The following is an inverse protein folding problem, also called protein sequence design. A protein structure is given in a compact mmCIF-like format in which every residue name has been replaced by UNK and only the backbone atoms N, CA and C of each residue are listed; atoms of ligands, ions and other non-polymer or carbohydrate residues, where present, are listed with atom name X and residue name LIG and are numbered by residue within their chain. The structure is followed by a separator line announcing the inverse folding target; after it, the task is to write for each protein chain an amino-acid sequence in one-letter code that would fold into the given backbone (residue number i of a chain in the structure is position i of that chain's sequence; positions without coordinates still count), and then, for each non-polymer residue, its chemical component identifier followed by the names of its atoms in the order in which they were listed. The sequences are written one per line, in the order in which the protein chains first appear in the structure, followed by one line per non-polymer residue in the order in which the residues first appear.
data_IF_611624955112
#
_entry.id   IF_611624955112
#
_cell.length_a   1.000
_cell.length_b   1.000
_cell.length_c   1.000
_cell.angle_alpha   90.00
_cell.angle_beta   90.00
_cell.angle_gamma   90.00
#
_symmetry.space_group_name_H-M   'P 1'
#
loop_
_entity.id
_entity.type
_entity.pdbx_description
1 polymer ?
#
# COMPACT_ATOMS: atom_id res chain seq x y z
N UNK A 1 -3.10 -22.40 11.49
CA UNK A 1 -2.09 -21.97 11.34
C UNK A 1 -1.38 -22.18 12.14
N UNK A 2 -0.17 -22.28 12.46
CA UNK A 2 0.74 -22.62 13.27
C UNK A 2 1.44 -21.64 13.71
N UNK A 3 0.89 -21.02 15.21
CA UNK A 3 1.77 -20.10 16.28
C UNK A 3 3.67 -20.63 15.77
N UNK A 4 4.04 -19.84 14.59
CA UNK A 4 5.81 -19.67 14.54
C UNK A 4 5.80 -18.56 15.85
N UNK A 5 6.57 -19.23 16.86
CA UNK A 5 7.33 -18.83 18.02
C UNK A 5 8.23 -17.41 17.83
N UNK A 6 8.85 -17.33 16.18
CA UNK A 6 9.63 -16.35 15.82
C UNK A 6 8.94 -15.36 14.67
N UNK A 7 9.21 -14.31 14.55
CA UNK A 7 8.87 -13.08 13.60
C UNK A 7 9.78 -13.42 12.27
N UNK A 8 9.29 -13.36 11.27
CA UNK A 8 9.77 -13.15 10.18
C UNK A 8 11.53 -13.37 9.50
N UNK A 9 11.98 -11.82 10.11
CA UNK A 9 12.84 -11.01 10.41
C UNK A 9 13.98 -12.22 11.57
N UNK A 10 13.38 -12.40 12.53
CA UNK A 10 14.02 -13.28 13.60
C UNK A 10 14.76 -14.69 13.04
N UNK A 11 13.98 -15.24 12.10
CA UNK A 11 13.99 -16.33 10.99
C UNK A 11 14.95 -16.31 10.32
N UNK A 12 14.79 -14.66 9.73
CA UNK A 12 16.03 -14.44 8.46
C UNK A 12 17.68 -14.08 9.15
N UNK A 13 17.60 -13.24 10.35
CA UNK A 13 18.98 -13.45 11.18
C UNK A 13 19.52 -14.53 11.55
N UNK A 14 18.64 -15.45 11.99
CA UNK A 14 18.66 -16.82 12.70
C UNK A 14 19.83 -17.63 11.33
N UNK A 15 19.17 -17.52 10.16
CA UNK A 15 19.94 -17.94 8.76
C UNK A 15 21.06 -17.35 8.30
N UNK A 16 21.13 -15.82 8.75
CA UNK A 16 21.79 -14.82 8.18
C UNK A 16 23.29 -15.64 8.59
N UNK A 17 24.00 -15.62 7.54
CA UNK A 17 25.82 -16.09 7.74
C UNK A 17 26.38 -14.98 8.53
N UNK A 18 25.40 -13.13 8.68
CA UNK A 18 25.98 -11.96 9.44
C UNK A 18 25.38 -11.43 9.96
N UNK A 19 24.77 -11.30 10.95
CA UNK A 19 23.51 -11.05 11.72
C UNK A 19 23.80 -9.09 11.79
N UNK A 20 24.80 -8.77 11.90
CA UNK A 20 25.13 -7.34 11.70
C UNK A 20 24.86 -6.70 10.38
N UNK A 21 25.34 -7.72 9.27
CA UNK A 21 25.20 -6.95 8.18
C UNK A 21 24.06 -7.05 7.72
N UNK A 22 23.29 -7.87 7.94
CA UNK A 22 21.60 -8.49 7.78
C UNK A 22 20.80 -7.36 8.46
N UNK A 23 21.26 -6.79 9.71
CA UNK A 23 20.67 -6.15 10.65
C UNK A 23 20.46 -4.70 10.31
N UNK A 24 22.49 -4.05 9.87
CA UNK A 24 22.11 -2.83 8.84
C UNK A 24 21.79 -3.06 7.09
N UNK A 25 21.74 -3.57 6.67
CA UNK A 25 20.49 -3.69 5.15
C UNK A 25 18.85 -3.53 5.45
N UNK A 26 18.50 -4.09 6.81
CA UNK A 26 17.14 -4.22 7.05
C UNK A 26 16.80 -2.49 7.62
N UNK A 27 18.05 -1.99 8.31
CA UNK A 27 18.21 -0.36 9.01
C UNK A 27 17.76 0.47 7.34
N UNK A 28 18.77 0.31 6.22
CA UNK A 28 19.26 1.00 4.85
C UNK A 28 17.87 1.06 4.37
N UNK A 29 17.09 -0.27 4.63
CA UNK A 29 15.86 -0.63 3.58
C UNK A 29 14.61 0.41 4.24
N UNK A 30 14.67 0.56 5.45
CA UNK A 30 13.82 1.10 6.26
C UNK A 30 13.90 2.53 5.85
N UNK A 31 15.55 3.22 6.18
CA UNK A 31 15.78 4.66 5.61
C UNK A 31 15.32 4.85 4.00
N UNK A 32 15.23 4.34 2.89
CA UNK A 32 14.93 4.39 1.66
C UNK A 32 13.50 4.04 1.67
N UNK A 33 12.66 3.41 2.85
CA UNK A 33 11.34 3.09 2.61
C UNK A 33 10.50 4.83 3.28
N UNK A 34 11.32 5.38 4.00
CA UNK A 34 10.94 6.25 5.15
C UNK A 34 11.05 7.23 4.08
N UNK A 35 11.49 7.82 2.98
CA UNK A 35 11.18 8.62 1.86
C UNK A 35 9.33 8.78 1.32
N UNK A 36 9.35 7.41 1.12
CA UNK A 36 8.07 7.59 0.24
C UNK A 36 7.97 5.90 -0.47
N UNK A 37 7.40 6.26 -1.91
CA UNK A 37 7.73 5.17 -2.00
C UNK A 37 8.73 4.71 -2.81
N UNK A 38 9.78 3.65 -3.01
CA UNK A 38 10.95 3.50 -2.84
C UNK A 38 11.45 3.26 -4.53
N UNK A 39 12.61 4.29 -5.04
CA UNK A 39 12.44 4.85 -6.06
C UNK A 39 13.58 3.83 -6.94
N UNK A 40 13.37 3.99 -8.31
CA UNK A 40 13.92 2.75 -8.39
C UNK A 40 15.57 2.77 -8.31
N UNK A 41 15.88 4.46 -8.32
CA UNK A 41 17.20 4.52 -7.86
C UNK A 41 18.14 4.05 -6.66
N UNK A 42 17.07 4.34 -5.68
CA UNK A 42 16.96 3.73 -4.05
C UNK A 42 17.15 2.64 -3.97
N UNK A 43 16.34 1.92 -4.88
CA UNK A 43 16.35 0.07 -4.90
C UNK A 43 17.59 -0.37 -5.58
N UNK A 44 17.80 0.41 -6.63
CA UNK A 44 19.28 0.16 -7.23
C UNK A 44 20.12 0.01 -6.36
N UNK A 45 20.77 1.26 -5.40
CA UNK A 45 21.66 1.69 -4.58
C UNK A 45 21.44 0.49 -3.36
N UNK A 46 20.60 0.63 -2.93
CA UNK A 46 19.93 -0.91 -1.92
C UNK A 46 21.06 -1.73 -2.44
N UNK A 47 20.50 -2.65 -3.31
CA UNK A 47 21.31 -3.62 -4.12
C UNK A 47 22.36 -3.77 -4.43
N UNK A 48 23.26 -2.77 -4.56
CA UNK A 48 24.94 -2.83 -5.01
C UNK A 48 25.22 -2.59 -2.92
N UNK A 49 24.46 -2.10 -2.59
CA UNK A 49 25.13 -2.07 -0.81
C UNK A 49 24.78 -3.87 -0.49
N UNK A 50 24.19 -4.00 -0.51
CA UNK A 50 23.35 -5.41 -0.23
C UNK A 50 24.60 -6.31 -0.84
N UNK A 51 25.16 -6.05 -2.04
CA UNK A 51 25.99 -7.37 -2.86
C UNK A 51 27.77 -6.92 -2.04
N UNK A 52 27.91 -5.56 -0.95
CA UNK A 52 28.97 -5.23 -0.16
C UNK A 52 28.89 -6.20 1.03
N UNK A 53 27.48 -6.82 1.49
CA UNK A 53 27.19 -7.19 3.27
C UNK A 53 27.41 -8.74 3.03
N UNK A 54 27.70 -9.27 3.99
CA UNK A 54 27.56 -10.73 3.82
C UNK A 54 26.46 -11.52 4.67
N UNK A 55 25.28 -10.86 4.02
CA UNK A 55 24.14 -11.75 4.60
C UNK A 55 23.79 -13.07 4.15
N UNK A 56 23.99 -13.55 3.18
CA UNK A 56 24.11 -14.74 2.44
C UNK A 56 22.48 -14.96 2.35
N UNK A 57 20.97 -14.55 2.34
CA UNK A 57 19.84 -14.62 1.87
C UNK A 57 19.25 -13.52 0.12
N UNK A 58 18.24 -13.85 0.11
CA UNK A 58 17.45 -13.08 -1.09
C UNK A 58 17.45 -11.39 -0.25
N UNK A 59 17.07 -10.22 -1.29
CA UNK A 59 16.89 -9.31 -0.85
C UNK A 59 15.73 -9.04 -0.49
N UNK A 60 14.69 -9.57 -1.05
CA UNK A 60 13.20 -9.13 -1.09
C UNK A 60 12.49 -9.61 0.48
N UNK A 61 13.31 -10.60 1.09
CA UNK A 61 12.23 -10.78 2.19
C UNK A 61 12.76 -9.46 3.37
N UNK A 62 14.20 -9.04 3.43
CA UNK A 62 15.04 -8.09 4.19
C UNK A 62 14.27 -6.50 3.45
N UNK A 63 13.63 -6.27 2.00
CA UNK A 63 13.10 -5.20 1.37
C UNK A 63 11.22 -5.70 2.43
N UNK A 64 10.79 -6.49 2.68
CA UNK A 64 9.38 -6.68 2.70
C UNK A 64 8.97 -6.71 4.73
N UNK A 65 10.24 -7.19 5.27
CA UNK A 65 10.70 -6.73 6.67
C UNK A 65 10.78 -5.24 7.37
N UNK A 66 11.56 -4.18 6.06
CA UNK A 66 11.76 -3.14 6.24
C UNK A 66 10.69 -2.44 5.96
N UNK A 67 9.07 -2.50 5.86
CA UNK A 67 8.21 -2.19 5.66
C UNK A 67 7.88 -0.95 7.17
N UNK A 68 8.02 0.25 6.82
CA UNK A 68 7.83 1.24 7.93
C UNK A 68 6.53 0.67 9.21
N UNK A 69 5.67 -0.67 9.02
CA UNK A 69 4.83 -0.99 10.39
C UNK A 69 5.39 -2.33 10.68
N UNK A 70 6.85 -2.87 10.44
CA UNK A 70 6.99 -3.83 11.42
C UNK A 70 8.45 -3.16 12.46
N UNK A 71 7.80 -2.42 13.34
CA UNK A 71 8.71 -1.84 14.62
C UNK A 71 9.45 -2.73 15.00
N UNK A 72 8.87 -3.90 15.36
CA UNK A 72 9.49 -4.94 16.12
C UNK A 72 11.19 -6.18 15.40
N UNK A 73 10.91 -5.84 13.97
CA UNK A 73 11.96 -6.11 13.23
C UNK A 73 12.89 -4.81 13.34
N UNK A 74 12.84 -3.85 12.99
CA UNK A 74 13.86 -2.38 13.25
C UNK A 74 13.76 -2.34 14.37
N UNK A 75 13.54 -2.49 15.54
CA UNK A 75 14.07 -2.74 17.11
C UNK A 75 15.08 -3.85 16.84
N UNK A 76 14.67 -5.48 16.50
CA UNK A 76 15.54 -5.95 16.92
C UNK A 76 16.73 -5.85 16.17
N UNK A 77 17.02 -5.33 14.28
CA UNK A 77 17.91 -4.72 13.80
C UNK A 77 18.66 -3.86 14.63
N UNK A 78 18.39 -2.76 14.88
CA UNK A 78 19.15 -2.02 15.78
C UNK A 78 19.63 -2.23 17.30
N UNK A 79 18.87 -3.21 17.77
CA UNK A 79 20.10 -3.75 18.92
C UNK A 79 20.96 -4.90 18.48
N UNK A 80 20.68 -5.23 17.35
CA UNK A 80 21.86 -6.31 16.60
C UNK A 80 23.04 -5.08 16.39
N UNK A 81 22.82 -4.70 15.46
CA UNK A 81 23.49 -3.28 14.61
C UNK A 81 24.08 -2.58 15.64
N UNK A 82 23.63 -2.16 16.80
CA UNK A 82 24.34 -1.24 17.97
C UNK A 82 25.20 -2.64 18.78
N UNK A 83 25.00 -3.66 18.95
CA UNK A 83 25.80 -4.43 19.86
C UNK A 83 27.13 -4.49 18.58
N UNK A 84 27.80 -4.39 17.95
CA UNK A 84 29.25 -4.42 17.24
C UNK A 84 29.34 -3.35 16.38
N UNK A 85 28.21 -2.10 16.19
CA UNK A 85 28.73 -0.68 15.74
C UNK A 85 28.32 0.27 16.68
N UNK A 86 29.15 0.96 16.73
CA UNK A 86 29.35 2.18 17.64
C UNK A 86 30.16 2.77 17.52
N UNK A 87 30.03 4.78 17.74
CA UNK A 87 30.41 5.72 17.70
C UNK A 87 31.30 5.68 16.17
N UNK A 88 32.71 5.91 16.16
CA UNK A 88 33.58 5.63 14.69
C UNK A 88 32.96 4.67 13.98
N UNK A 89 33.07 3.26 14.36
CA UNK A 89 32.78 2.03 13.83
C UNK A 89 31.26 2.14 13.07
N UNK A 90 30.65 3.40 13.69
CA UNK A 90 29.11 3.80 12.73
C UNK A 90 29.28 4.43 11.68
N UNK A 91 30.00 5.05 11.39
CA UNK A 91 30.37 6.08 10.58
C UNK A 91 30.18 5.80 8.95
N UNK A 92 30.59 4.60 8.85
CA UNK A 92 30.38 3.41 7.34
C UNK A 92 29.01 3.34 7.32
N UNK A 93 28.47 3.04 8.06
CA UNK A 93 26.89 2.52 8.28
C UNK A 93 26.26 3.96 8.09
N UNK A 94 26.53 4.85 8.81
CA UNK A 94 25.67 6.04 8.88
C UNK A 94 25.75 7.06 7.12
N UNK A 95 26.97 6.74 6.60
CA UNK A 95 27.10 7.47 5.45
C UNK A 95 26.44 6.51 4.20
N UNK A 96 26.75 5.39 4.35
CA UNK A 96 25.57 4.71 3.54
C UNK A 96 24.35 5.15 3.47
N UNK A 97 23.58 5.06 4.90
CA UNK A 97 22.27 5.70 5.29
C UNK A 97 21.92 7.23 4.51
N UNK A 98 23.26 7.79 4.69
CA UNK A 98 22.89 9.18 4.25
C UNK A 98 23.17 9.35 2.74
N UNK A 99 23.97 8.70 2.42
CA UNK A 99 24.17 8.42 0.54
C UNK A 99 22.55 7.90 0.26
N UNK A 100 21.72 7.13 0.76
CA UNK A 100 20.90 6.32 0.50
C UNK A 100 19.48 7.14 0.63
N UNK A 101 19.79 8.48 1.52
CA UNK A 101 18.58 8.99 1.53
C UNK A 101 18.84 10.34 0.67
N UNK A 102 19.47 10.64 0.28
CA UNK A 102 20.18 11.90 -1.12
C UNK A 102 19.94 10.99 -2.30
N UNK A 103 19.38 9.48 -2.57
CA UNK A 103 19.43 9.83 -3.53
C UNK A 103 18.41 10.44 -4.66
N UNK A 104 17.12 10.82 -4.32
CA UNK A 104 16.31 11.81 -4.95
C UNK A 104 16.08 12.91 -4.71
N UNK A 105 17.25 13.42 -4.52
CA UNK A 105 17.84 15.07 -4.05
C UNK A 105 16.95 15.49 -3.32
N UNK A 106 15.73 15.22 -2.25
CA UNK A 106 15.35 15.91 -1.54
C UNK A 106 14.62 14.61 -0.19
N UNK A 107 15.31 15.19 0.78
CA UNK A 107 15.74 15.05 2.05
C UNK A 107 14.29 14.85 3.05
N UNK A 108 13.50 13.57 2.93
CA UNK A 108 12.21 13.87 3.48
C UNK A 108 12.25 14.04 5.11
N UNK A 109 11.03 14.53 5.44
CA UNK A 109 11.02 15.05 7.02
C UNK A 109 11.16 13.89 7.29
N UNK A 110 10.51 12.71 7.39
CA UNK A 110 10.08 11.37 7.84
C UNK A 110 11.74 10.96 7.88
N UNK A 111 12.86 10.32 6.63
CA UNK A 111 13.73 10.43 6.87
C UNK A 111 14.60 11.22 7.61
N UNK A 112 15.20 12.49 7.58
CA UNK A 112 15.76 13.01 8.64
C UNK A 112 15.49 12.85 9.90
N UNK A 113 14.19 12.71 10.24
CA UNK A 113 14.04 12.00 11.95
C UNK A 113 14.48 11.07 12.10
N UNK A 114 14.54 9.74 10.91
CA UNK A 114 14.93 8.40 11.15
C UNK A 114 16.63 8.87 10.99
N UNK A 115 17.26 9.41 10.50
CA UNK A 115 18.64 9.32 10.24
C UNK A 115 19.17 9.93 11.24
N UNK A 116 18.69 10.97 12.42
CA UNK A 116 18.97 11.32 13.61
C UNK A 116 18.83 10.33 14.56
N UNK A 117 17.98 9.51 14.93
CA UNK A 117 17.82 8.58 15.52
C UNK A 117 18.61 7.07 15.71
N UNK A 118 18.64 7.26 13.92
CA UNK A 118 20.05 6.33 13.93
C UNK A 118 21.54 6.56 14.31
N UNK A 119 21.61 7.91 14.05
CA UNK A 119 22.63 8.59 14.62
C UNK A 119 23.01 8.42 16.32
N UNK A 120 21.32 9.07 16.92
CA UNK A 120 21.82 8.55 18.68
C UNK A 120 22.19 7.39 18.59
N UNK A 121 21.00 6.45 18.32
CA UNK A 121 21.35 5.27 18.62
C UNK A 121 22.22 4.97 18.58
N UNK A 122 23.86 4.82 17.49
CA UNK A 122 24.73 4.32 17.28
C UNK A 122 25.97 5.14 18.30
N UNK A 123 25.38 6.04 18.83
CA UNK A 123 26.35 6.98 19.61
C UNK A 123 27.15 8.51 18.99
N UNK A 124 26.31 8.38 17.61
CA UNK A 124 27.52 9.46 17.10
C UNK A 124 26.38 11.23 17.72
N UNK A 125 27.15 11.87 17.88
CA UNK A 125 26.80 13.16 18.72
C UNK A 125 26.46 13.73 17.29
N UNK A 126 25.08 14.66 17.85
CA UNK A 126 24.53 15.54 16.42
C UNK A 126 25.61 16.35 15.88
N UNK A 127 27.05 16.94 16.50
CA UNK A 127 27.88 17.75 15.70
C UNK A 127 28.37 17.12 14.57
N UNK A 128 29.20 15.75 15.18
CA UNK A 128 29.71 15.05 14.30
C UNK A 128 29.33 14.26 13.45
N UNK A 129 27.40 13.82 13.26
CA UNK A 129 26.53 13.43 12.50
C UNK A 129 26.52 14.85 11.11
N UNK A 130 26.23 16.05 11.79
CA UNK A 130 26.20 17.09 10.53
C UNK A 130 27.28 17.20 10.11
N UNK A 131 28.73 16.74 10.83
CA UNK A 131 29.69 16.90 9.51
C UNK A 131 29.66 16.09 8.62
N UNK A 132 29.51 14.71 9.53
CA UNK A 132 29.30 13.57 8.06
C UNK A 132 28.51 13.62 6.73
N UNK A 133 27.21 14.36 7.82
CA UNK A 133 26.06 14.95 6.58
C UNK A 133 27.03 15.57 5.74
N UNK A 134 27.54 16.84 5.92
CA UNK A 134 27.89 17.67 5.24
C UNK A 134 29.27 16.95 3.91
N UNK A 135 29.73 16.03 4.51
CA UNK A 135 30.68 15.56 3.75
C UNK A 135 30.29 14.61 2.89
N UNK A 136 29.24 13.90 2.86
CA UNK A 136 28.54 12.92 2.25
C UNK A 136 27.30 13.71 0.83
N UNK A 137 26.41 14.21 1.30
CA UNK A 137 25.77 15.55 0.87
C UNK A 137 26.20 16.74 0.60
N UNK A 138 27.04 17.96 0.46
CA UNK A 138 27.34 18.56 0.05
C UNK A 138 26.99 19.86 0.53
N UNK A 139 25.59 19.53 1.28
CA UNK A 139 24.97 20.36 2.28
C UNK A 139 25.04 20.72 3.68
N UNK A 140 24.52 21.06 3.90
CA UNK A 140 24.30 21.15 5.69
C UNK A 140 23.12 20.25 6.58
N UNK A 141 23.23 19.86 7.52
CA UNK A 141 22.02 19.15 7.79
C UNK A 141 21.08 19.72 8.50
N UNK A 142 19.84 20.05 7.66
CA UNK A 142 18.93 21.06 8.34
C UNK A 142 18.20 20.61 9.41
N UNK A 143 17.58 21.78 10.36
CA UNK A 143 16.56 21.46 11.45
C UNK A 143 15.72 20.42 10.60
N UNK A 144 14.99 19.04 11.85
CA UNK A 144 13.73 18.68 11.19
C UNK A 144 12.41 19.89 11.29
N UNK A 145 11.86 19.25 10.06
CA UNK A 145 10.12 19.72 9.97
C UNK A 145 9.67 19.13 11.43
N UNK A 146 8.68 20.44 11.79
CA UNK A 146 8.09 20.17 13.36
C UNK A 146 7.07 19.28 12.44
N UNK A 147 6.35 18.19 12.82
CA UNK A 147 5.08 17.42 12.49
C UNK A 147 4.13 17.84 13.72
N UNK A 148 4.50 18.49 14.56
CA UNK A 148 3.10 19.53 15.39
C UNK A 148 2.82 20.67 15.00
N UNK A 149 3.65 21.29 13.80
CA UNK A 149 2.60 22.35 13.27
C UNK A 149 1.87 22.09 11.78
N UNK A 150 0.76 22.87 11.87
CA UNK A 150 -0.17 23.04 11.27
C UNK A 150 0.50 22.87 9.65
N UNK A 151 1.47 24.17 9.36
CA UNK A 151 2.16 23.82 8.27
C UNK A 151 2.92 23.24 7.50
N UNK A 152 3.13 22.16 7.98
CA UNK A 152 3.76 20.74 7.66
C UNK A 152 2.51 19.51 7.10
N UNK A 153 1.71 19.74 8.10
CA UNK A 153 0.55 18.96 7.19
C UNK A 153 -0.27 19.36 5.65
N UNK A 154 -0.10 20.92 6.16
CA UNK A 154 -0.70 21.68 4.79
C UNK A 154 0.18 21.49 3.50
N UNK A 155 1.56 21.01 3.58
CA UNK A 155 2.45 21.09 2.66
C UNK A 155 2.31 19.92 2.01
N UNK A 156 2.45 18.40 3.00
CA UNK A 156 2.29 17.34 2.64
C UNK A 156 1.03 17.29 2.42
N UNK A 157 -0.71 17.30 2.40
CA UNK A 157 -1.78 17.43 1.72
C UNK A 157 -1.85 18.03 0.45
N UNK A 158 -0.78 19.16 -0.13
CA UNK A 158 -0.88 20.27 -0.99
C UNK A 158 -0.06 19.02 -1.87
N UNK A 159 0.83 18.09 -1.11
CA UNK A 159 2.19 17.52 -2.11
C UNK A 159 1.15 16.31 -2.78
N UNK A 160 0.61 15.60 -1.98
CA UNK A 160 -0.57 14.79 -2.52
C UNK A 160 -1.78 15.04 -3.39
N UNK A 161 -2.37 16.23 -3.16
CA UNK A 161 -3.58 16.69 -4.40
C UNK A 161 -2.68 17.06 -5.57
N UNK A 162 -2.49 17.46 -5.66
CA UNK A 162 -0.78 18.07 -7.01
C UNK A 162 -0.66 16.57 -7.68
N UNK A 163 0.02 15.43 -6.87
CA UNK A 163 -0.09 14.46 -7.37
C UNK A 163 -1.20 13.28 -7.88
N UNK A 164 -2.37 13.53 -7.22
CA UNK A 164 -3.48 12.67 -7.25
C UNK A 164 -4.02 13.89 -8.88
N UNK A 165 -4.20 15.13 -8.87
CA UNK A 165 -4.60 15.41 -9.78
C UNK A 165 -3.65 15.20 -11.67
N UNK A 166 -2.27 15.68 -11.49
CA UNK A 166 -1.73 15.43 -12.22
C UNK A 166 -1.52 13.92 -12.79
N UNK A 167 -1.79 12.54 -11.50
CA UNK A 167 -2.14 11.55 -12.11
C UNK A 167 -3.94 11.42 -13.02
N UNK A 168 -4.91 11.76 -12.51
CA UNK A 168 -6.22 12.10 -13.08
C UNK A 168 -5.76 13.11 -14.47
N UNK A 169 -5.00 13.89 -14.38
CA UNK A 169 -5.15 14.11 -15.76
C UNK A 169 -4.75 13.28 -17.02
N UNK A 170 -3.48 13.04 -16.61
CA UNK A 170 -2.48 11.99 -17.24
C UNK A 170 -3.55 11.14 -18.21
N UNK A 171 -4.27 10.32 -16.94
CA UNK A 171 -5.40 8.69 -17.46
C UNK A 171 -6.62 9.45 -18.21
N UNK A 172 -7.26 10.60 -17.85
CA UNK A 172 -8.34 11.09 -18.59
C UNK A 172 -7.68 11.97 -20.06
N UNK A 173 -6.26 11.79 -20.48
CA UNK A 173 -5.65 12.54 -21.70
C UNK A 173 -5.62 11.18 -22.30
N UNK A 174 -5.32 9.95 -21.75
CA UNK A 174 -4.90 8.27 -22.32
C UNK A 174 -6.55 7.91 -22.73
N UNK A 175 -7.57 8.05 -21.70
CA UNK A 175 -9.22 7.72 -22.36
C UNK A 175 -9.88 8.48 -23.42
N UNK A 176 -9.00 9.74 -23.40
CA UNK A 176 -10.15 10.49 -25.03
C UNK A 176 -9.31 10.32 -26.01
N UNK A 177 -7.88 9.54 -26.12
CA UNK A 177 -7.14 9.34 -27.23
C UNK A 177 -7.44 8.01 -27.73
N UNK A 178 -8.23 7.19 -26.76
CA UNK A 178 -8.80 5.73 -27.19
C UNK A 178 -9.78 6.00 -27.88
N UNK A 179 -11.02 6.79 -27.59
CA UNK A 179 -12.24 7.04 -27.81
C UNK A 179 -12.45 7.70 -29.29
N UNK A 180 -10.85 8.41 -29.59
CA UNK A 180 -11.40 9.12 -30.71
C UNK A 180 -10.83 7.95 -32.02
N UNK A 181 -10.19 6.72 -31.84
CA UNK A 181 -10.45 6.10 -33.33
C UNK A 181 -11.35 5.51 -33.48
N UNK A 182 -11.47 5.75 -35.41
CA UNK A 182 -12.95 5.70 -35.46
C UNK A 182 -13.01 3.85 -36.16
N UNK A 183 -13.89 3.19 -35.22
CA UNK A 183 -14.77 1.54 -35.36
C UNK A 183 -15.02 1.51 -36.27
N UNK A 184 -14.23 1.50 -37.71
CA UNK A 184 -15.03 1.00 -39.18
C UNK A 184 -15.42 -0.49 -39.18
N UNK A 185 -16.44 -1.05 -38.57
CA UNK A 185 -17.13 -2.29 -39.61
C UNK A 185 -17.79 -2.46 -38.75
N UNK A 186 -19.17 -2.55 -39.73
CA UNK A 186 -20.47 -3.18 -40.30
C UNK A 186 -21.40 -4.08 -39.42
N UNK A 187 -22.28 -3.39 -39.72
CA UNK A 187 -24.22 -3.55 -39.81
C UNK A 187 -24.18 -5.17 -39.74
N UNK A 188 -25.24 -5.89 -39.23
CA UNK A 188 -26.54 -6.96 -40.00
C UNK A 188 -27.56 -6.62 -39.31
N UNK A 189 -28.29 -6.18 -40.26
CA UNK A 189 -30.00 -5.79 -40.66
C UNK A 189 -30.97 -7.47 -39.68
N UNK A 190 -31.81 -7.07 -39.07
CA UNK A 190 -33.25 -7.73 -39.19
C UNK A 190 -34.72 -7.21 -38.34
N UNK A 191 -35.49 -6.75 -39.20
CA UNK A 191 -36.77 -6.68 -39.21
C UNK A 191 -38.09 -7.43 -38.87
N UNK A 192 -38.98 -6.21 -37.86
CA UNK A 192 -40.13 -7.07 -38.12
C UNK A 192 -40.71 -8.17 -37.83
N UNK A 193 -41.44 -8.38 -37.02
CA UNK A 193 -42.89 -8.75 -36.52
C UNK A 193 -43.48 -8.70 -35.39
N UNK A 194 -44.91 -7.77 -35.46
CA UNK A 194 -45.82 -7.77 -34.77
C UNK A 194 -46.57 -8.59 -34.32
N UNK A 195 -46.98 -8.80 -33.51
CA UNK A 195 -48.82 -9.12 -32.78
C UNK A 195 -49.62 -9.09 -31.42
N UNK A 196 -50.11 -8.64 -31.01
CA UNK A 196 -50.99 -8.08 -29.77
C UNK A 196 -51.98 -9.40 -29.84
N UNK A 197 -52.16 -9.70 -28.59
CA UNK A 197 -53.00 -10.73 -27.74
C UNK A 197 -53.40 -10.46 -26.27
N UNK A 198 -54.92 -9.40 -26.05
CA UNK A 198 -55.76 -9.80 -25.38
C UNK A 198 -55.39 -9.96 -23.72
N UNK A 199 -55.63 -8.66 -23.41
CA UNK A 199 -56.74 -8.95 -22.05
C UNK A 199 -57.58 -10.12 -21.27
N UNK A 200 -56.98 -10.24 -19.81
CA UNK A 200 -58.20 -10.59 -18.60
C UNK A 200 -57.93 -9.88 -17.59
N UNK A 201 -58.76 -9.82 -16.78
CA UNK A 201 -59.00 -8.70 -15.75
C UNK A 201 -59.15 -10.13 -14.27
N UNK A 202 -58.22 -10.02 -13.25
CA UNK A 202 -58.74 -10.19 -12.00
C UNK A 202 -59.03 -11.90 -11.18
N UNK A 203 -58.02 -12.01 -10.04
CA UNK A 203 -59.03 -12.03 -8.98
C UNK A 203 -57.66 -12.21 -7.93
N UNK A 204 -58.28 -11.30 -6.77
CA UNK A 204 -57.44 -11.25 -5.50
C UNK A 204 -57.59 -12.38 -4.83
N UNK A 205 -56.50 -12.96 -3.65
CA UNK A 205 -56.48 -13.75 -3.26
C UNK A 205 -54.83 -13.20 -2.05
N UNK A 206 -55.69 -12.90 -1.15
CA UNK A 206 -54.89 -12.37 0.26
C UNK A 206 -54.86 -13.32 1.11
N UNK A 207 -53.18 -14.22 1.51
CA UNK A 207 -52.51 -14.74 2.24
C UNK A 207 -51.67 -14.70 3.17
N UNK A 208 -51.41 -14.01 4.16
CA UNK A 208 -49.99 -13.74 4.74
C UNK A 208 -49.68 -15.31 5.11
N UNK A 209 -48.11 -15.39 4.73
CA UNK A 209 -47.18 -15.87 5.16
C UNK A 209 -46.15 -15.72 4.66
N UNK A 210 -45.21 -15.82 5.60
CA UNK A 210 -43.74 -15.13 5.54
C UNK A 210 -42.90 -16.85 4.30
N UNK A 211 -42.92 -16.49 2.94
CA UNK A 211 -42.41 -17.39 2.16
C UNK A 211 -41.22 -16.84 1.24
N UNK A 212 -40.34 -16.48 1.73
CA UNK A 212 -39.24 -15.33 0.66
C UNK A 212 -38.38 -17.11 0.18
N UNK A 213 -38.69 -16.80 -1.50
CA UNK A 213 -37.60 -17.86 -1.92
C UNK A 213 -36.29 -17.94 -1.11
N UNK A 214 -35.98 -19.25 -1.09
CA UNK A 214 -34.62 -19.79 -0.52
C UNK A 214 -33.54 -18.75 -1.41
N UNK A 215 -32.19 -18.09 -0.71
CA UNK A 215 -31.74 -17.46 -1.76
C UNK A 215 -30.97 -18.03 -2.73
N UNK A 216 -30.77 -17.47 -3.84
CA UNK A 216 -30.21 -18.16 -4.75
C UNK A 216 -29.31 -18.06 -4.44
N UNK A 217 -27.73 -19.14 -4.74
CA UNK A 217 -26.94 -19.34 -4.67
C UNK A 217 -25.93 -18.54 -4.91
N UNK A 218 -26.07 -17.61 -5.47
CA UNK A 218 -25.37 -16.45 -6.29
C UNK A 218 -25.78 -15.44 -5.47
N UNK A 219 -26.55 -14.87 -4.29
CA UNK A 219 -27.06 -14.20 -3.76
C UNK A 219 -26.17 -14.57 -2.33
N UNK A 220 -26.10 -15.64 -1.55
CA UNK A 220 -25.60 -15.99 -0.37
C UNK A 220 -23.80 -15.82 -1.20
N UNK A 221 -23.41 -15.86 -2.68
CA UNK A 221 -21.91 -15.90 -2.26
C UNK A 221 -21.88 -14.39 -2.42
N UNK A 222 -22.40 -13.11 -2.83
CA UNK A 222 -22.75 -11.79 -2.81
C UNK A 222 -22.82 -11.64 -1.36
N UNK A 223 -23.59 -11.73 -0.53
CA UNK A 223 -23.57 -11.37 0.49
C UNK A 223 -22.41 -12.21 1.54
N UNK A 224 -21.50 -13.29 1.12
CA UNK A 224 -20.33 -13.61 1.60
C UNK A 224 -19.00 -12.83 1.17
N UNK A 225 -18.95 -12.36 0.14
CA UNK A 225 -18.19 -11.52 -0.49
C UNK A 225 -18.09 -9.74 0.35
N UNK A 226 -19.39 -9.51 0.76
CA UNK A 226 -19.92 -8.53 1.80
C UNK A 226 -19.05 -8.35 3.33
N UNK A 227 -19.46 -10.21 3.91
CA UNK A 227 -19.15 -10.08 5.15
C UNK A 227 -20.48 -10.64 5.35
N UNK A 228 -21.99 -10.82 5.02
CA UNK A 228 -22.72 -10.38 5.54
C UNK A 228 -23.81 -11.82 5.71
N UNK A 229 -24.92 -11.75 6.41
CA UNK A 229 -25.54 -13.23 6.80
C UNK A 229 -26.86 -12.77 5.72
N UNK A 230 -27.33 -14.40 5.41
CA UNK A 230 -28.58 -14.62 4.56
C UNK A 230 -29.85 -13.14 5.00
N UNK A 231 -29.80 -13.02 6.40
CA UNK A 231 -30.75 -11.78 6.98
C UNK A 231 -30.42 -10.50 6.76
N UNK A 232 -29.34 -9.93 6.18
CA UNK A 232 -28.86 -8.64 6.35
C UNK A 232 -29.89 -7.52 5.85
N UNK A 233 -30.10 -6.22 6.13
CA UNK A 233 -30.42 -5.92 5.63
C UNK A 233 -29.92 -4.76 4.62
N UNK A 234 -31.23 -4.07 3.51
CA UNK A 234 -30.42 -3.12 2.72
C UNK A 234 -29.37 -2.13 3.06
N UNK A 235 -29.47 -2.06 5.05
CA UNK A 235 -29.10 -0.75 5.34
C UNK A 235 -27.47 -0.94 5.99
N UNK A 236 -27.22 -2.67 6.68
CA UNK A 236 -26.28 -3.27 6.45
C UNK A 236 -25.39 -3.79 5.07
N UNK A 237 -25.87 -3.82 4.23
CA UNK A 237 -25.63 -4.15 2.72
C UNK A 237 -24.25 -3.01 2.20
N UNK A 238 -25.37 -1.30 2.69
CA UNK A 238 -24.99 -0.44 2.38
C UNK A 238 -23.55 0.19 3.09
N UNK A 239 -23.95 -0.22 4.84
CA UNK A 239 -22.70 0.19 5.85
C UNK A 239 -21.84 -0.94 5.61
N UNK A 240 -21.43 -1.91 4.95
CA UNK A 240 -20.55 -2.70 4.42
C UNK A 240 -20.02 -2.60 3.59
N UNK A 241 -20.34 -2.35 2.66
CA UNK A 241 -20.11 -2.07 1.51
C UNK A 241 -19.08 -0.51 1.49
N UNK A 242 -19.68 0.49 2.62
CA UNK A 242 -18.45 1.59 2.20
C UNK A 242 -17.40 1.13 3.42
N UNK A 243 -17.69 0.55 4.44
CA UNK A 243 -16.53 0.22 4.98
C UNK A 243 -15.50 -0.85 4.41
N UNK A 244 -16.04 -1.91 3.58
CA UNK A 244 -14.95 -2.59 2.58
C UNK A 244 -14.32 -1.78 1.47
N UNK A 245 -15.39 -1.03 0.83
CA UNK A 245 -14.68 -0.28 0.10
C UNK A 245 -13.75 0.72 0.44
N UNK A 246 -13.47 1.42 1.68
CA UNK A 246 -12.42 1.90 2.30
C UNK A 246 -11.48 1.08 2.66
N UNK A 247 -11.47 0.09 3.22
CA UNK A 247 -10.67 -0.76 3.43
C UNK A 247 -10.00 -1.42 1.79
N UNK A 248 -10.60 -2.08 1.46
CA UNK A 248 -9.80 -2.48 -0.46
C UNK A 248 -10.04 -1.38 -1.50
N UNK A 249 -9.99 0.04 -1.25
CA UNK A 249 -9.92 1.05 -2.27
C UNK A 249 -8.34 1.09 -2.62
N UNK A 250 -8.45 0.67 -4.17
CA UNK A 250 -7.13 0.98 -4.92
C UNK A 250 -5.98 1.79 -4.67
N UNK A 251 -6.52 2.99 -4.16
CA UNK A 251 -6.00 4.12 -3.47
C UNK A 251 -4.87 3.55 -2.59
N UNK A 252 -5.69 3.12 -1.90
CA UNK A 252 -4.82 2.53 -0.34
C UNK A 252 -3.38 1.84 -0.25
N UNK A 253 -3.48 1.51 -1.55
CA UNK A 253 -2.18 0.41 -1.60
C UNK A 253 -1.93 0.78 -3.29
N UNK A 254 -1.67 1.97 -4.00
CA UNK A 254 -1.20 2.08 -5.03
C UNK A 254 0.42 2.17 -4.33
N UNK A 255 0.74 2.55 -2.90
CA UNK A 255 2.51 2.45 -2.75
C UNK A 255 3.03 1.38 -2.57
N UNK A 256 1.76 0.04 -2.44
CA UNK A 256 2.46 -0.78 -2.41
C UNK A 256 2.78 -1.52 -3.41
N UNK A 257 3.24 -1.55 -4.52
CA UNK A 257 3.49 -1.66 -5.61
C UNK A 257 2.74 -2.79 -6.76
N UNK A 258 3.04 -2.37 -7.66
CA UNK A 258 1.55 -2.70 -9.26
C UNK A 258 1.04 -4.00 -8.49
N UNK A 259 1.91 -5.73 -8.22
CA UNK A 259 0.98 -6.80 -7.89
C UNK A 259 -0.40 -6.54 -6.79
N UNK A 260 0.13 -5.86 -5.67
CA UNK A 260 -0.92 -5.34 -4.72
C UNK A 260 -1.84 -4.51 -5.20
N UNK A 261 -1.72 -3.30 -5.68
CA UNK A 261 -2.75 -2.56 -6.50
C UNK A 261 -3.55 -3.41 -7.57
N UNK A 262 -2.94 -4.17 -8.17
CA UNK A 262 -3.78 -5.46 -8.69
C UNK A 262 -4.15 -6.34 -8.18
N UNK A 263 -4.04 -6.42 -7.36
CA UNK A 263 -5.01 -7.57 -6.34
C UNK A 263 -6.24 -6.97 -5.69
N UNK A 264 -5.92 -5.62 -4.95
CA UNK A 264 -6.83 -4.72 -4.41
C UNK A 264 -7.72 -4.18 -5.59
N UNK A 265 -7.27 -4.06 -6.39
CA UNK A 265 -8.20 -3.74 -7.22
C UNK A 265 -9.03 -4.67 -8.04
N UNK A 266 -8.74 -5.84 -8.01
CA UNK A 266 -9.59 -7.19 -8.55
C UNK A 266 -10.79 -7.47 -7.69
N UNK A 267 -10.12 -7.04 -5.81
CA UNK A 267 -11.09 -7.44 -4.79
C UNK A 267 -11.72 -6.53 -4.66
N UNK A 268 -11.69 -5.17 -5.39
CA UNK A 268 -12.59 -3.55 -4.71
C UNK A 268 -13.87 -3.87 -6.21
N UNK A 269 -13.04 -4.77 -7.16
CA UNK A 269 -14.29 -4.99 -8.50
C UNK A 269 -15.58 -5.98 -8.32
N UNK A 270 -14.97 -6.53 -7.25
CA UNK A 270 -15.93 -7.87 -6.65
C UNK A 270 -16.61 -7.43 -5.75
N UNK A 271 -15.91 -6.85 -4.52
CA UNK A 271 -16.89 -6.22 -3.63
C UNK A 271 -18.23 -5.10 -4.55
N UNK A 272 -17.53 -4.49 -5.46
CA UNK A 272 -18.51 -3.78 -6.18
C UNK A 272 -19.73 -4.21 -6.57
N UNK A 273 -19.29 -5.12 -7.53
CA UNK A 273 -20.09 -6.35 -8.53
C UNK A 273 -21.38 -6.99 -7.23
N UNK A 274 -20.76 -7.35 -6.56
CA UNK A 274 -21.91 -7.67 -5.03
C UNK A 274 -22.75 -6.79 -4.55
N UNK A 275 -21.77 -5.70 -4.50
CA UNK A 275 -23.19 -4.38 -4.00
C UNK A 275 -24.64 -4.15 -5.02
N UNK A 276 -23.81 -4.07 -6.30
CA UNK A 276 -24.57 -3.54 -7.25
C UNK A 276 -25.67 -5.00 -7.63
N UNK A 277 -25.08 -6.20 -7.87
CA UNK A 277 -25.80 -7.28 -7.55
C UNK A 277 -27.26 -6.88 -6.65
N UNK A 278 -26.84 -7.64 -4.99
CA UNK A 278 -27.76 -6.83 -4.02
C UNK A 278 -28.28 -5.75 -3.97
N UNK A 279 -28.20 -4.85 -4.73
CA UNK A 279 -28.92 -3.83 -5.19
C UNK A 279 -30.08 -3.52 -6.11
N UNK A 280 -29.90 -4.25 -7.14
CA UNK A 280 -30.62 -5.25 -8.28
C UNK A 280 -31.97 -5.96 -7.64
N UNK A 281 -31.44 -6.76 -6.82
CA UNK A 281 -32.31 -8.01 -6.12
C UNK A 281 -33.46 -7.58 -5.49
N UNK A 282 -34.79 -7.72 -6.15
CA UNK A 282 -36.07 -7.59 -5.45
C UNK A 282 -36.14 -7.52 -4.39
N UNK A 283 -35.22 -8.41 -3.53
CA UNK A 283 -35.67 -8.98 -1.91
C UNK A 283 -35.10 -7.66 -0.90
N UNK A 284 -34.04 -6.85 -1.42
CA UNK A 284 -33.63 -5.79 -0.70
C UNK A 284 -33.60 -4.11 -1.22
N UNK A 285 -34.66 -4.09 -2.22
CA UNK A 285 -35.70 -3.15 -2.42
C UNK A 285 -36.53 -2.53 -1.93
#
# INVERSE_FOLDING_TARGET
MANTRFSPFELLLLKSRNQTDTAALLLLAWVAASQGEVSAAAGQRLSELAAGFRHGHELQPILDAASPQDFAAIQLAAEVLQKDCHGEKALPFLRHAIALAMVDDKLAAATNHVLRFLADLLGTSPQRFSQLFSEVAGEDFGAPDDPSRADYWHARERARQQQSHHQHSHQHQHERQHEEEPSQQHSYRGSSHGQSWHRSERESGSYRADDRPPPSDRTLRALTVLGLEADASRGDIKKAYRRMAQIHHPDRFFARGENVTAAASQRFQTIKKAYEYLMQDARFV
#
